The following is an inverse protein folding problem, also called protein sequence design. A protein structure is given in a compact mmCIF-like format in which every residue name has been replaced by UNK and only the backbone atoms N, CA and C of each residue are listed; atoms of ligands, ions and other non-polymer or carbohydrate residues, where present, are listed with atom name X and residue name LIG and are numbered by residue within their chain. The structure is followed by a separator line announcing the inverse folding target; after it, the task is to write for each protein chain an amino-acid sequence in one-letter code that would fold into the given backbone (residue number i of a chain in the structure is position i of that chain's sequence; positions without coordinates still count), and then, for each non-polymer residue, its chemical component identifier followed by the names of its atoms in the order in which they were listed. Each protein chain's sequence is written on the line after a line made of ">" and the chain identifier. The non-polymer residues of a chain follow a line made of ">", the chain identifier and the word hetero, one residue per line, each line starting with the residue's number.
data_IF_622121494947
#
_entry.id   IF_622121494947
#
_cell.length_a   1.000
_cell.length_b   1.000
_cell.length_c   1.000
_cell.angle_alpha   90.00
_cell.angle_beta   90.00
_cell.angle_gamma   90.00
#
_symmetry.space_group_name_H-M   'P 1'
#
loop_
_entity.id
_entity.type
_entity.pdbx_description
1 polymer ?
#
# COMPACT_ATOMS: atom_id res chain seq x y z
N UNK A 1 -7.96 -5.95 18.38
CA UNK A 1 -8.40 -4.52 18.16
C UNK A 1 -9.28 -4.43 17.51
N UNK A 2 -10.09 -3.29 16.58
CA UNK A 2 -10.70 -3.04 15.27
C UNK A 2 -9.39 -3.06 14.00
N UNK A 3 -10.50 -2.75 12.99
CA UNK A 3 -9.25 -2.22 11.68
C UNK A 3 -9.02 -1.09 11.71
N UNK A 4 -9.95 -0.03 12.39
CA UNK A 4 -9.46 1.27 12.52
C UNK A 4 -8.19 1.75 13.59
N UNK A 5 -7.76 0.68 14.72
CA UNK A 5 -6.97 0.73 15.43
C UNK A 5 -5.43 0.43 15.14
N UNK A 6 -5.42 -0.25 14.01
CA UNK A 6 -4.17 -1.14 13.09
C UNK A 6 -3.54 0.06 12.28
N UNK A 7 -4.12 1.20 11.67
CA UNK A 7 -3.96 2.17 11.02
C UNK A 7 -3.15 2.77 11.51
N UNK A 8 -1.72 3.01 10.88
CA UNK A 8 -0.64 3.82 11.34
C UNK A 8 -1.12 5.14 11.44
N UNK A 9 -0.62 6.13 12.58
CA UNK A 9 -0.74 7.19 12.75
C UNK A 9 -0.08 8.36 11.93
N UNK A 10 -0.37 9.09 11.38
CA UNK A 10 0.21 9.44 10.31
C UNK A 10 -0.17 9.20 8.92
N UNK A 11 -0.82 8.37 8.69
CA UNK A 11 -1.08 7.89 7.15
C UNK A 11 -1.92 8.87 6.58
N UNK A 12 -2.26 9.00 5.47
CA UNK A 12 -2.70 9.55 4.01
C UNK A 12 -4.28 8.93 4.00
N UNK A 13 -3.88 7.76 2.60
CA UNK A 13 -5.20 6.93 2.15
C UNK A 13 -4.50 5.73 2.89
N UNK A 14 -5.23 5.03 3.22
CA UNK A 14 -4.93 3.18 3.39
C UNK A 14 -5.80 2.42 2.76
N UNK A 15 -5.29 1.67 1.51
CA UNK A 15 -6.10 0.86 0.93
C UNK A 15 -5.78 -0.55 1.56
N UNK A 16 -6.48 -1.03 2.28
CA UNK A 16 -6.76 -2.36 2.65
C UNK A 16 -7.81 -3.63 2.18
N UNK A 17 -6.89 -4.36 2.13
CA UNK A 17 -7.32 -5.89 1.22
C UNK A 17 -8.90 -5.74 0.30
N UNK A 18 -8.52 -4.19 -0.55
CA UNK A 18 -9.43 -3.75 -1.54
C UNK A 18 -9.23 -4.02 -3.04
N UNK A 19 -10.01 -4.34 -3.90
CA UNK A 19 -9.30 -4.41 -5.21
C UNK A 19 -10.42 -3.60 -6.04
N UNK A 20 -9.25 -3.18 -6.86
CA UNK A 20 -9.93 -1.66 -8.26
C UNK A 20 -10.13 -0.53 -7.47
N UNK A 21 -9.25 0.13 -6.98
CA UNK A 21 -9.18 1.37 -6.05
C UNK A 21 -8.43 2.19 -7.12
N UNK A 22 -8.18 3.19 -7.17
CA UNK A 22 -8.20 4.49 -8.12
C UNK A 22 -8.28 5.85 -7.18
N UNK A 23 -6.76 6.22 -6.79
CA UNK A 23 -5.92 7.48 -6.23
C UNK A 23 -5.64 8.77 -7.09
N UNK A 24 -6.45 9.32 -7.19
CA UNK A 24 -5.89 10.28 -7.96
C UNK A 24 -6.29 11.75 -8.18
N UNK A 25 -5.71 12.75 -8.42
CA UNK A 25 -6.05 13.96 -8.44
C UNK A 25 -6.16 14.29 -6.69
N UNK A 26 -5.00 14.06 -6.04
CA UNK A 26 -5.14 14.55 -4.66
C UNK A 26 -3.72 15.50 -4.18
N UNK A 27 -4.13 16.34 -3.30
CA UNK A 27 -2.44 16.59 -2.68
C UNK A 27 -2.35 16.18 -1.36
N UNK A 28 -1.11 15.49 -1.54
CA UNK A 28 -1.17 14.59 0.08
C UNK A 28 0.12 15.85 0.63
N UNK A 29 0.03 16.18 2.06
CA UNK A 29 1.26 16.97 2.79
C UNK A 29 1.27 16.15 4.04
N UNK A 30 3.00 16.02 4.30
CA UNK A 30 3.07 16.28 6.15
C UNK A 30 2.38 14.58 6.58
N UNK A 31 2.15 13.63 5.89
CA UNK A 31 1.55 12.63 6.46
C UNK A 31 3.09 11.59 7.19
N UNK A 32 2.83 11.51 8.64
CA UNK A 32 4.45 11.43 8.94
C UNK A 32 4.38 10.28 8.63
N UNK A 33 4.23 8.79 8.44
CA UNK A 33 3.97 7.50 8.28
C UNK A 33 4.16 7.41 6.47
N UNK A 34 2.95 7.45 5.80
CA UNK A 34 3.24 7.49 4.61
C UNK A 34 1.86 8.41 3.91
N UNK A 35 1.81 8.45 2.59
CA UNK A 35 0.66 9.66 2.22
C UNK A 35 -0.16 8.07 1.36
N UNK A 36 0.26 7.06 1.33
CA UNK A 36 -0.16 6.14 0.62
C UNK A 36 -0.01 4.35 1.20
N UNK A 37 -0.61 3.89 1.76
CA UNK A 37 -0.38 2.93 2.39
C UNK A 37 -1.06 1.41 1.83
N UNK A 38 -0.86 0.87 0.86
CA UNK A 38 -1.55 -0.81 0.30
C UNK A 38 -1.29 -1.67 1.22
N UNK A 39 -2.04 -2.41 1.88
CA UNK A 39 -1.83 -3.40 3.11
C UNK A 39 -3.10 -4.38 2.47
N UNK A 40 -2.26 -5.44 2.95
CA UNK A 40 -3.58 -7.23 2.82
C UNK A 40 -3.89 -7.09 4.67
N UNK A 41 -4.60 -8.02 4.45
CA UNK A 41 -5.37 -8.35 5.92
C UNK A 41 -4.16 -8.83 6.93
N UNK A 42 -3.29 -9.86 6.17
CA UNK A 42 -1.84 -10.49 7.59
C UNK A 42 -0.61 -9.07 7.59
N UNK A 43 -1.28 -7.85 7.17
CA UNK A 43 -0.30 -6.75 7.41
C UNK A 43 -1.24 -5.92 9.23
N UNK A 44 -2.44 -6.12 8.78
CA UNK A 44 -3.21 -5.20 9.62
C UNK A 44 -3.55 -5.57 11.36
N UNK A 45 -2.74 -6.89 11.63
CA UNK A 45 -2.73 -7.03 13.36
C UNK A 45 -4.09 -7.16 13.87
N UNK A 46 -5.22 -7.44 13.22
CA UNK A 46 -6.49 -7.70 13.91
C UNK A 46 -7.08 -9.32 13.29
N UNK A 47 -6.02 -9.78 13.39
CA UNK A 47 -6.19 -11.76 13.13
C UNK A 47 -6.84 -11.56 14.44
N UNK A 48 -8.80 -12.28 14.26
CA UNK A 48 -9.13 -12.70 15.44
C UNK A 48 -9.29 -13.83 15.49
N UNK A 49 -9.55 -14.68 16.55
CA UNK A 49 -9.87 -16.24 16.97
C UNK A 49 -11.16 -16.47 15.66
N UNK A 50 -11.58 -15.49 15.52
CA UNK A 50 -13.10 -16.34 14.64
C UNK A 50 -12.89 -16.10 13.72
N UNK A 51 -11.32 -15.86 12.85
CA UNK A 51 -11.04 -15.43 11.69
C UNK A 51 -11.70 -14.97 10.86
N UNK A 52 -11.76 -14.37 9.49
CA UNK A 52 -12.43 -13.61 8.32
C UNK A 52 -13.79 -14.61 7.80
N UNK A 53 -14.65 -13.76 7.31
CA UNK A 53 -15.82 -14.96 6.04
C UNK A 53 -14.94 -15.48 5.54
N UNK A 54 -15.53 -16.82 5.25
CA UNK A 54 -14.42 -17.32 4.05
C UNK A 54 -14.45 -17.03 2.65
N UNK A 55 -15.98 -16.38 2.43
CA UNK A 55 -15.52 -15.41 1.13
C UNK A 55 -14.73 -13.78 1.27
N UNK A 56 -14.14 -13.84 2.25
CA UNK A 56 -13.23 -12.54 2.34
C UNK A 56 -11.64 -12.31 1.35
N UNK A 57 -11.41 -11.54 0.59
CA UNK A 57 -10.84 -11.59 0.05
C UNK A 57 -9.43 -10.74 0.64
N UNK A 58 -8.86 -11.82 1.12
CA UNK A 58 -7.40 -10.68 1.91
C UNK A 58 -6.60 -9.60 1.52
N UNK A 59 -6.52 -9.41 -0.11
CA UNK A 59 -5.50 -9.06 -0.88
C UNK A 59 -5.68 -7.93 -1.54
N UNK A 60 -5.08 -7.16 -1.67
CA UNK A 60 -4.93 -5.51 -2.32
C UNK A 60 -4.77 -5.97 -3.80
N UNK A 61 -5.82 -5.87 -5.04
CA UNK A 61 -5.53 -5.81 -6.35
C UNK A 61 -5.72 -4.66 -7.30
N UNK A 62 -5.51 -4.54 -8.19
CA UNK A 62 -5.86 -3.77 -9.55
C UNK A 62 -5.76 -1.87 -8.61
N UNK A 63 -4.38 -1.61 -8.19
CA UNK A 63 -4.63 -0.40 -7.43
C UNK A 63 -3.97 0.43 -8.30
N UNK A 64 -4.33 1.43 -8.38
CA UNK A 64 -4.05 3.08 -9.58
C UNK A 64 -3.99 4.29 -8.99
N UNK A 65 -2.58 4.40 -8.56
CA UNK A 65 -2.29 5.04 -7.83
C UNK A 65 -1.52 6.24 -8.87
N UNK A 66 -1.78 7.55 -9.03
CA UNK A 66 -1.56 8.89 -10.03
C UNK A 66 -1.69 9.97 -10.00
N UNK A 67 -1.40 10.75 -11.26
CA UNK A 67 -1.43 12.49 -10.83
C UNK A 67 -1.95 12.91 -9.90
N UNK A 68 -1.29 12.63 -8.18
CA UNK A 68 -1.45 12.81 -7.70
C UNK A 68 0.24 13.88 -6.95
N UNK A 69 0.10 14.87 -6.31
CA UNK A 69 1.36 16.11 -5.79
C UNK A 69 1.62 15.37 -4.43
N UNK A 70 2.77 15.06 -4.19
CA UNK A 70 3.42 14.97 -2.45
C UNK A 70 4.21 15.88 -2.31
N UNK A 71 4.31 16.32 -1.07
CA UNK A 71 4.97 17.18 -0.52
C UNK A 71 5.64 16.72 0.95
N UNK A 72 6.65 16.73 1.52
CA UNK A 72 7.11 16.24 3.04
C UNK A 72 7.09 15.05 3.27
N UNK A 73 6.35 14.51 4.65
CA UNK A 73 6.12 13.12 5.04
C UNK A 73 6.52 12.42 5.23
N UNK A 74 6.70 10.93 5.40
CA UNK A 74 6.97 9.71 5.85
C UNK A 74 8.26 9.88 6.59
N UNK A 75 9.04 10.36 7.48
CA UNK A 75 9.96 10.60 8.24
C UNK A 75 9.94 10.26 9.76
N UNK A 76 8.34 10.31 10.52
CA UNK A 76 8.03 9.72 11.93
C UNK A 76 7.40 8.58 11.53
N UNK A 77 7.34 7.49 10.92
CA UNK A 77 6.33 6.24 11.71
C UNK A 77 6.37 5.80 12.74
N UNK A 78 4.96 5.56 12.43
CA UNK A 78 4.14 5.21 13.96
C UNK A 78 4.43 3.49 13.99
N UNK A 79 4.65 3.12 14.91
CA UNK A 79 4.84 1.88 15.52
C UNK A 79 6.48 1.20 15.62
N UNK A 80 6.54 0.30 15.98
CA UNK A 80 8.21 -0.58 16.11
C UNK A 80 8.42 -0.87 15.02
N UNK A 81 7.67 -1.51 14.12
CA UNK A 81 8.34 -2.30 13.16
C UNK A 81 8.45 -1.10 11.53
N UNK A 82 7.75 -0.07 11.83
CA UNK A 82 7.59 0.94 10.63
C UNK A 82 8.95 1.82 10.93
N UNK A 83 9.25 1.89 11.93
CA UNK A 83 10.34 2.89 12.46
C UNK A 83 11.55 1.88 12.35
N UNK A 84 11.75 0.71 12.66
CA UNK A 84 12.59 -0.41 12.16
C UNK A 84 13.37 -0.21 11.05
N UNK A 85 11.86 -0.46 9.95
CA UNK A 85 12.42 -0.86 8.67
C UNK A 85 12.54 0.36 7.98
N UNK A 86 11.99 2.01 8.72
CA UNK A 86 12.68 2.84 8.05
C UNK A 86 14.52 3.17 8.46
N UNK A 87 14.63 3.05 9.86
CA UNK A 87 15.78 2.66 10.43
C UNK A 87 17.24 1.55 9.16
N UNK A 88 16.61 0.98 8.86
CA UNK A 88 16.99 -0.24 8.30
C UNK A 88 17.38 -0.12 6.52
N UNK A 89 16.70 0.51 6.22
CA UNK A 89 16.10 0.64 4.40
C UNK A 89 17.25 2.30 3.86
N UNK A 90 16.47 3.43 5.04
CA UNK A 90 16.69 5.00 5.08
C UNK A 90 17.75 5.63 6.14
N UNK A 91 17.89 4.72 6.78
CA UNK A 91 18.80 5.21 8.51
C UNK A 91 17.83 6.48 9.02
N UNK A 92 18.77 7.24 9.62
CA UNK A 92 18.12 7.64 11.08
C UNK A 92 17.31 9.47 10.06
N UNK A 93 18.16 9.86 9.27
CA UNK A 93 17.39 11.31 8.68
C UNK A 93 16.70 10.60 7.22
N UNK A 94 16.31 9.44 7.07
CA UNK A 94 15.60 8.54 5.80
C UNK A 94 14.16 9.31 5.99
N UNK A 95 13.64 9.17 4.74
CA UNK A 95 12.21 9.28 4.74
C UNK A 95 11.21 8.21 3.87
N UNK A 96 10.37 7.46 4.08
CA UNK A 96 10.25 6.28 3.27
C UNK A 96 9.36 7.31 2.08
N UNK A 97 9.20 6.70 0.80
CA UNK A 97 8.36 7.23 -0.09
C UNK A 97 7.26 7.46 -0.63
N UNK A 98 6.16 8.10 -0.76
CA UNK A 98 4.99 8.52 -1.22
C UNK A 98 4.40 7.52 -0.72
N UNK A 99 4.31 5.96 -1.12
CA UNK A 99 3.77 5.22 -1.01
C UNK A 99 4.28 3.63 -0.38
N UNK A 100 3.79 3.03 0.28
CA UNK A 100 4.38 1.39 1.06
C UNK A 100 3.47 0.58 1.07
N UNK A 101 3.60 -0.53 0.22
CA UNK A 101 3.33 -1.27 -0.15
C UNK A 101 3.66 -2.72 1.19
N UNK A 102 2.77 -3.66 1.77
CA UNK A 102 2.90 -4.61 2.39
C UNK A 102 3.45 -5.87 1.70
N UNK A 103 3.58 -5.76 0.28
CA UNK A 103 4.21 -6.97 0.18
C UNK A 103 3.22 -8.52 -0.30
N UNK A 104 2.45 -8.46 0.08
CA UNK A 104 1.24 -9.51 -0.22
C UNK A 104 0.42 -9.79 -1.99
N UNK A 105 0.23 -10.72 -2.30
CA UNK A 105 -0.28 -11.27 -3.39
C UNK A 105 -1.08 -12.10 -3.49
N UNK A 106 -2.24 -12.26 -4.02
CA UNK A 106 -2.41 -13.71 -3.76
C UNK A 106 -1.96 -14.84 -4.79
N UNK A 107 -1.53 -16.18 -4.30
CA UNK A 107 -0.88 -17.16 -4.79
C UNK A 107 -1.65 -17.61 -6.13
N UNK A 108 -3.10 -17.62 -5.86
CA UNK A 108 -3.89 -18.30 -6.45
C UNK A 108 -4.08 -17.56 -8.08
N UNK A 109 -4.00 -16.49 -7.64
CA UNK A 109 -4.09 -15.69 -9.15
C UNK A 109 -2.96 -15.00 -10.21
N UNK A 110 -1.78 -15.95 -9.31
CA UNK A 110 -0.40 -15.71 -9.87
C UNK A 110 -0.68 -16.92 -11.27
N UNK A 111 -0.13 -16.26 -12.70
CA UNK A 111 -0.02 -16.65 -13.80
C UNK A 111 1.43 -16.96 -14.61
N UNK A 112 2.01 -17.79 -14.82
CA UNK A 112 3.02 -17.43 -15.21
C UNK A 112 4.41 -16.78 -14.45
N UNK A 113 4.33 -16.91 -13.25
CA UNK A 113 5.28 -16.45 -11.98
C UNK A 113 5.05 -15.08 -11.95
N UNK A 114 4.05 -14.39 -12.71
CA UNK A 114 3.29 -13.26 -12.21
C UNK A 114 1.99 -12.73 -11.96
N UNK A 115 1.90 -11.81 -11.07
CA UNK A 115 -0.06 -11.61 -10.92
C UNK A 115 -0.22 -10.93 -12.33
N UNK A 116 -1.40 -10.94 -12.92
CA UNK A 116 -1.52 -10.66 -14.30
C UNK A 116 -1.78 -9.44 -14.37
N UNK A 117 -1.95 -8.22 -15.47
CA UNK A 117 -0.84 -6.74 -15.37
C UNK A 117 -2.65 -6.33 -15.09
N UNK A 118 -3.73 -6.67 -14.76
CA UNK A 118 -5.07 -6.08 -14.97
C UNK A 118 -5.27 -6.48 -13.43
N UNK A 119 -4.47 -6.90 -12.19
CA UNK A 119 -4.09 -6.94 -11.03
C UNK A 119 -3.39 -6.56 -10.29
N UNK A 120 -2.43 -5.67 -11.17
CA UNK A 120 -1.62 -4.97 -10.72
C UNK A 120 -1.74 -4.12 -9.96
N UNK A 121 -0.61 -3.53 -9.23
CA UNK A 121 -0.07 -2.21 -8.23
C UNK A 121 0.71 -1.35 -9.30
N UNK A 122 -0.33 -0.42 -9.83
CA UNK A 122 0.37 0.69 -10.37
C UNK A 122 0.54 2.12 -9.74
N UNK A 123 1.78 2.57 -10.06
CA UNK A 123 2.20 4.22 -9.49
C UNK A 123 2.66 5.09 -10.27
N UNK A 124 1.95 6.08 -10.62
CA UNK A 124 3.21 7.04 -10.77
C UNK A 124 3.07 8.06 -10.63
N UNK A 125 3.96 9.29 -10.81
CA UNK A 125 3.97 10.52 -10.36
C UNK A 125 4.22 10.67 -8.91
N UNK A 126 4.86 9.51 -7.85
CA UNK A 126 4.99 9.32 -6.61
C UNK A 126 6.41 8.87 -6.78
N UNK A 127 6.94 9.06 -7.49
CA UNK A 127 8.43 8.44 -7.28
C UNK A 127 8.71 6.81 -7.10
N UNK A 128 9.66 6.45 -6.28
CA UNK A 128 9.67 4.53 -6.03
C UNK A 128 8.32 4.32 -5.11
N UNK A 129 8.30 3.34 -4.95
CA UNK A 129 7.49 2.83 -3.59
C UNK A 129 8.10 1.75 -3.20
N UNK A 130 7.65 1.98 -1.41
CA UNK A 130 8.73 0.94 -0.40
C UNK A 130 7.97 -0.45 -0.82
N UNK A 131 8.17 -1.25 -0.60
CA UNK A 131 7.74 -2.50 -0.61
C UNK A 131 8.45 -3.43 0.68
N UNK A 132 7.46 -3.37 1.61
CA UNK A 132 8.03 -4.09 2.96
C UNK A 132 8.45 -5.61 3.26
N UNK A 133 8.25 -6.27 2.25
CA UNK A 133 8.34 -7.57 2.25
C UNK A 133 7.56 -8.25 3.19
N UNK A 134 6.60 -8.20 3.19
CA UNK A 134 5.67 -8.99 4.43
C UNK A 134 6.03 -10.31 4.12
N UNK A 135 5.39 -11.44 3.39
CA UNK A 135 5.39 -12.40 3.19
C UNK A 135 7.13 -12.74 3.71
N UNK A 136 8.14 -12.49 2.81
CA UNK A 136 9.52 -12.43 2.68
C UNK A 136 9.45 -12.65 4.71
N UNK A 137 8.81 -11.59 6.05
CA UNK A 137 9.07 -11.76 7.05
C UNK A 137 9.80 -10.09 7.23
N UNK A 138 10.29 -9.36 6.42
CA UNK A 138 10.87 -7.89 5.94
C UNK A 138 11.89 -7.76 6.10
N UNK A 139 12.17 -9.38 5.69
CA UNK A 139 13.93 -9.50 5.41
C UNK A 139 14.99 -8.61 3.98
N UNK A 140 13.86 -8.45 2.90
CA UNK A 140 14.18 -7.98 2.11
C UNK A 140 13.32 -6.83 1.28
N UNK A 141 13.31 -5.83 2.41
CA UNK A 141 12.31 -5.10 1.55
C UNK A 141 13.00 -4.31 0.60
N UNK A 142 12.19 -3.75 -0.67
CA UNK A 142 12.49 -3.26 -2.07
C UNK A 142 11.95 -1.98 -1.99
N UNK A 143 12.94 -1.37 -2.79
CA UNK A 143 12.66 0.43 -3.16
C UNK A 143 12.70 0.44 -4.36
N UNK A 144 11.68 0.60 -5.60
CA UNK A 144 11.23 0.51 -6.80
C UNK A 144 10.34 1.42 -7.73
N UNK A 145 10.92 2.28 -8.29
CA UNK A 145 9.66 3.00 -9.20
C UNK A 145 9.21 2.23 -10.80
N UNK A 146 11.19 1.43 -11.58
CA UNK A 146 10.18 0.41 -12.31
C UNK A 146 9.19 -0.85 -11.85
N UNK A 147 9.26 -1.30 -11.09
CA UNK A 147 8.30 -2.51 -10.52
C UNK A 147 6.54 -1.98 -10.54
N UNK A 148 6.84 -0.86 -10.35
CA UNK A 148 5.03 -0.30 -10.01
C UNK A 148 4.82 0.86 -11.83
N UNK A 149 6.04 0.95 -12.41
CA UNK A 149 5.26 1.87 -13.42
C UNK A 149 4.96 1.26 -14.54
N UNK A 150 3.17 1.06 -14.30
CA UNK A 150 2.49 0.59 -15.09
C UNK A 150 1.12 1.43 -15.43
N UNK A 151 0.09 0.96 -16.02
CA UNK A 151 -1.28 1.59 -15.86
C UNK A 151 -2.39 0.52 -16.04
N UNK A 152 -3.34 1.40 -15.05
CA UNK A 152 -4.83 0.49 -15.40
C UNK A 152 -5.76 1.57 -15.98
N UNK A 153 -6.51 1.15 -16.63
CA UNK A 153 -7.74 1.56 -17.11
C UNK A 153 -8.56 2.41 -15.60
N UNK A 154 -8.83 3.61 -15.63
CA UNK A 154 -9.09 4.45 -15.27
C UNK A 154 -10.63 4.44 -14.75
N UNK A 155 -11.59 4.13 -13.46
CA UNK A 155 -12.74 3.57 -13.05
C UNK A 155 -13.66 5.04 -13.37
N UNK A 156 -15.06 3.90 -13.72
CA UNK A 156 -15.70 4.75 -14.43
C UNK A 156 -16.15 6.10 -13.18
N UNK A 157 -16.89 7.23 -13.74
CA UNK A 157 -17.11 7.97 -12.86
C UNK A 157 -18.59 7.41 -12.16
N UNK A 158 -18.90 7.87 -11.16
CA UNK A 158 -19.89 7.54 -9.98
C UNK A 158 -21.11 8.31 -10.55
N UNK A 159 -22.36 7.66 -11.23
CA UNK A 159 -23.21 8.30 -11.73
C UNK A 159 -24.42 8.30 -10.32
N UNK A 160 -24.63 9.52 -9.72
CA UNK A 160 -25.65 9.73 -8.96
C UNK A 160 -26.61 10.10 -9.45
N UNK A 161 -27.51 9.09 -9.61
CA UNK A 161 -29.56 9.34 -9.59
C UNK A 161 -29.62 10.78 -8.85
N UNK A 162 -29.89 11.60 -9.31
CA UNK A 162 -30.59 12.87 -8.56
C UNK A 162 -32.09 12.63 -9.15
#
# INVERSE_FOLDING_TARGET
>A
GTPVASVPAGSGVVINSNDQVEIFDNDFADNATAHVIISSYFSTGYMTEKGVAEIFDPYPEAIHVHSNRYAGGGDAPDGLDLKALKLAVFGLGGRFPPVLWDGYVDPKKIRAGKLPADLAICVRDAGPVLNADGPGKYRNPRVSAAEYDCRLEPLPPVELKL
#
